data_IF_298436696042
#
_entry.id   IF_298436696042
#
_cell.length_a   1.000
_cell.length_b   1.000
_cell.length_c   1.000
_cell.angle_alpha   90.00
_cell.angle_beta   90.00
_cell.angle_gamma   90.00
#
_symmetry.space_group_name_H-M   'P 1'
#
loop_
_entity.id
_entity.type
_entity.pdbx_description
1 polymer ?
#
# COMPACT_ATOMS: atom_id res chain seq x y z
N UNK A 1 -42.78 -54.32 -10.17
CA UNK A 1 -41.66 -54.02 -9.05
C UNK A 1 -41.05 -52.85 -10.15
N UNK A 2 -41.70 -51.49 -9.83
CA UNK A 2 -40.86 -50.26 -10.82
C UNK A 2 -39.19 -49.53 -9.90
N UNK A 3 -38.54 -49.99 -10.08
CA UNK A 3 -37.19 -49.38 -9.53
C UNK A 3 -37.03 -47.87 -9.97
N UNK A 4 -36.84 -47.23 -8.87
CA UNK A 4 -36.53 -45.92 -8.91
C UNK A 4 -35.50 -45.34 -9.02
N UNK A 5 -34.22 -44.85 -10.07
CA UNK A 5 -32.93 -44.47 -10.23
C UNK A 5 -33.23 -43.39 -9.46
N UNK A 6 -32.82 -42.63 -8.56
CA UNK A 6 -32.41 -41.76 -8.45
C UNK A 6 -30.75 -41.14 -8.85
N UNK A 7 -30.98 -40.07 -9.52
CA UNK A 7 -29.80 -39.75 -10.14
C UNK A 7 -28.49 -38.78 -8.99
N UNK A 8 -27.68 -39.21 -8.41
CA UNK A 8 -27.02 -39.06 -7.83
C UNK A 8 -26.37 -37.75 -8.35
N UNK A 9 -26.73 -36.33 -8.07
CA UNK A 9 -25.96 -35.38 -8.64
C UNK A 9 -24.60 -35.03 -7.56
N UNK A 10 -23.76 -35.21 -7.48
CA UNK A 10 -22.33 -34.84 -7.15
C UNK A 10 -22.15 -33.20 -7.59
N UNK A 11 -22.45 -32.47 -6.90
CA UNK A 11 -22.15 -31.13 -6.67
C UNK A 11 -20.64 -31.63 -6.77
N UNK A 12 -20.31 -30.97 -7.69
CA UNK A 12 -19.04 -30.44 -7.97
C UNK A 12 -18.58 -29.17 -7.07
N UNK A 13 -18.51 -28.74 -6.00
CA UNK A 13 -17.76 -27.70 -5.32
C UNK A 13 -16.59 -27.73 -6.28
N UNK A 14 -16.73 -26.14 -7.60
CA UNK A 14 -15.52 -25.92 -7.64
C UNK A 14 -14.77 -25.36 -6.75
N UNK A 15 -13.88 -25.37 -6.35
CA UNK A 15 -13.04 -24.92 -5.66
C UNK A 15 -11.91 -23.41 -6.07
N UNK A 16 -12.77 -22.33 -5.16
CA UNK A 16 -12.34 -21.21 -5.86
C UNK A 16 -10.91 -21.08 -6.22
N UNK A 17 -10.68 -20.66 -7.12
CA UNK A 17 -9.10 -20.19 -7.41
C UNK A 17 -8.57 -19.48 -6.38
N UNK A 18 -7.38 -19.61 -5.97
CA UNK A 18 -6.48 -19.25 -5.50
C UNK A 18 -6.43 -17.47 -5.40
N UNK A 19 -6.06 -16.39 -4.21
CA UNK A 19 -6.20 -15.27 -4.52
C UNK A 19 -4.80 -14.74 -5.10
N UNK A 20 -4.78 -14.07 -6.07
CA UNK A 20 -3.87 -13.38 -7.27
C UNK A 20 -2.64 -12.68 -6.24
N UNK A 21 -3.09 -12.17 -5.04
CA UNK A 21 -2.93 -11.55 -4.14
C UNK A 21 -2.99 -11.85 -2.26
N UNK A 22 -1.28 -12.35 -2.01
CA UNK A 22 -1.53 -12.82 -1.05
C UNK A 22 -0.62 -11.93 0.08
N UNK A 23 -1.11 -11.15 0.54
CA UNK A 23 0.09 -9.65 0.47
C UNK A 23 0.55 -9.73 2.05
N UNK A 24 1.94 -9.00 2.71
CA UNK A 24 2.23 -8.50 3.74
C UNK A 24 2.68 -6.98 3.58
N UNK A 25 2.78 -5.45 4.13
CA UNK A 25 3.10 -4.87 4.27
C UNK A 25 3.94 -4.57 5.30
N UNK A 26 5.20 -3.83 5.42
CA UNK A 26 5.96 -3.69 6.09
C UNK A 26 6.78 -2.81 5.68
N UNK A 27 7.16 -1.63 6.68
CA UNK A 27 8.31 -0.88 6.20
C UNK A 27 9.56 -1.36 6.41
N UNK A 28 10.93 -0.72 5.50
CA UNK A 28 11.63 -1.38 5.16
C UNK A 28 12.55 -1.83 6.56
N UNK A 29 13.24 -2.78 6.84
CA UNK A 29 14.23 -3.45 8.06
C UNK A 29 15.38 -1.86 8.26
N UNK A 30 15.69 -1.79 10.13
CA UNK A 30 16.65 -1.21 9.70
C UNK A 30 18.33 -1.88 9.54
N UNK A 31 19.32 -1.21 9.14
CA UNK A 31 20.31 -2.51 8.57
C UNK A 31 20.65 -3.11 9.69
N UNK A 32 20.40 -3.00 10.78
CA UNK A 32 20.80 -4.22 11.87
C UNK A 32 20.14 -5.25 11.80
N UNK A 33 18.98 -5.09 11.14
CA UNK A 33 17.74 -5.94 11.01
C UNK A 33 17.03 -7.36 9.92
N UNK A 34 18.33 -6.90 8.97
CA UNK A 34 18.80 -7.62 7.72
C UNK A 34 18.84 -9.14 7.99
N UNK A 35 19.88 -9.66 9.15
CA UNK A 35 19.26 -11.17 9.39
C UNK A 35 17.78 -11.71 9.42
N UNK A 36 17.36 -10.77 10.80
CA UNK A 36 16.02 -11.40 10.71
C UNK A 36 14.84 -11.19 9.77
N UNK A 37 15.36 -9.71 8.63
CA UNK A 37 14.34 -9.58 7.32
C UNK A 37 14.95 -10.68 6.37
N UNK A 38 15.82 -11.73 6.18
CA UNK A 38 16.35 -12.36 5.62
C UNK A 38 15.59 -13.94 6.02
N UNK A 39 15.40 -13.78 7.07
CA UNK A 39 15.05 -15.53 7.73
C UNK A 39 13.27 -14.87 7.96
N UNK A 40 12.73 -14.54 8.01
CA UNK A 40 11.31 -13.80 7.97
C UNK A 40 10.73 -14.07 6.17
N UNK A 41 11.70 -13.42 5.65
CA UNK A 41 11.41 -13.50 4.23
C UNK A 41 11.26 -15.06 3.64
N UNK A 42 11.97 -16.00 3.55
CA UNK A 42 12.71 -17.14 3.39
C UNK A 42 11.97 -18.49 4.31
N UNK A 43 11.89 -17.84 5.45
CA UNK A 43 11.11 -19.44 6.16
C UNK A 43 9.76 -18.82 6.51
N UNK A 44 9.77 -17.80 6.54
CA UNK A 44 7.98 -17.36 7.49
C UNK A 44 6.93 -16.73 6.05
N UNK A 45 7.17 -16.16 5.29
CA UNK A 45 6.62 -15.66 4.36
C UNK A 45 5.79 -17.03 3.37
N UNK A 46 6.98 -18.14 2.76
CA UNK A 46 6.60 -18.89 2.41
C UNK A 46 5.53 -19.69 3.16
N UNK A 47 5.94 -20.52 4.33
CA UNK A 47 5.22 -20.64 5.23
C UNK A 47 3.46 -20.64 5.12
N UNK A 48 3.58 -18.95 5.43
CA UNK A 48 1.79 -18.46 5.84
C UNK A 48 1.56 -18.59 4.39
N UNK A 49 2.06 -18.76 3.16
CA UNK A 49 1.44 -18.82 2.09
C UNK A 49 1.51 -17.18 1.39
N UNK A 50 2.28 -16.32 1.66
CA UNK A 50 2.38 -15.02 1.27
C UNK A 50 3.11 -15.22 0.06
N UNK A 51 2.24 -14.18 -0.70
CA UNK A 51 3.08 -14.37 -2.60
C UNK A 51 3.40 -12.90 -2.65
N UNK A 52 3.45 -11.94 -2.02
CA UNK A 52 3.44 -10.22 -2.23
C UNK A 52 3.99 -9.99 -0.71
N UNK A 53 5.06 -9.18 -0.89
CA UNK A 53 5.37 -8.11 0.16
C UNK A 53 5.77 -6.87 -0.32
N UNK A 54 5.12 -6.21 0.32
CA UNK A 54 5.42 -4.25 0.06
C UNK A 54 6.13 -3.80 1.39
N UNK A 55 7.43 -3.27 0.66
CA UNK A 55 8.70 -2.69 1.71
C UNK A 55 8.27 -0.96 1.58
N UNK A 56 8.54 -0.57 2.60
CA UNK A 56 8.09 1.17 2.50
C UNK A 56 9.61 2.03 3.16
N UNK A 57 10.12 2.08 1.88
CA UNK A 57 11.47 2.36 1.84
C UNK A 57 11.28 3.75 2.38
N UNK A 58 10.88 4.60 1.26
CA UNK A 58 10.75 6.30 1.80
C UNK A 58 12.16 6.84 1.78
N UNK A 59 12.40 7.51 2.40
CA UNK A 59 13.85 8.22 2.15
C UNK A 59 15.09 7.31 2.86
N UNK A 60 15.09 6.00 3.17
CA UNK A 60 15.49 5.05 4.26
C UNK A 60 16.39 4.25 3.21
N UNK A 61 16.29 4.40 2.21
CA UNK A 61 17.54 3.64 1.17
C UNK A 61 18.61 4.92 0.58
N UNK A 62 19.94 4.55 0.48
CA UNK A 62 21.07 5.30 0.03
C UNK A 62 20.92 5.68 -1.12
N UNK A 63 19.92 6.44 -1.26
CA UNK A 63 19.75 6.94 -3.32
C UNK A 63 21.49 7.41 -3.65
N UNK A 64 21.67 7.50 -4.49
CA UNK A 64 22.91 8.06 -4.93
C UNK A 64 22.28 9.41 -5.88
N UNK A 65 21.14 9.10 -6.59
CA UNK A 65 20.93 10.64 -7.06
C UNK A 65 20.59 11.49 -6.72
N UNK A 66 19.73 11.16 -5.52
CA UNK A 66 19.91 12.47 -4.63
C UNK A 66 20.10 12.03 -2.89
N UNK A 67 21.40 11.94 -3.07
CA UNK A 67 22.16 11.91 -1.66
C UNK A 67 21.19 12.84 -0.55
N UNK A 68 21.11 14.13 -1.09
CA UNK A 68 20.36 15.07 -0.20
C UNK A 68 19.11 14.69 0.87
N UNK A 69 18.08 13.73 0.12
CA UNK A 69 17.33 13.29 0.42
C UNK A 69 17.42 12.34 1.76
N UNK A 70 18.41 11.80 2.17
CA UNK A 70 18.46 10.69 2.61
C UNK A 70 18.19 10.99 3.74
N UNK A 71 17.18 9.67 4.80
CA UNK A 71 17.14 10.06 5.55
C UNK A 71 18.11 8.96 7.04
N UNK A 72 18.55 9.11 8.00
CA UNK A 72 19.31 8.41 8.78
C UNK A 72 18.72 6.42 8.91
N UNK A 73 19.60 5.80 8.90
CA UNK A 73 19.84 4.24 8.66
C UNK A 73 19.09 3.62 8.09
N UNK A 74 19.58 4.04 6.54
CA UNK A 74 19.10 3.88 5.21
C UNK A 74 19.85 2.57 5.21
N UNK A 75 18.89 1.73 3.99
CA UNK A 75 19.65 0.46 3.64
C UNK A 75 20.78 1.08 2.44
N UNK A 76 21.59 0.43 2.36
CA UNK A 76 22.50 0.23 1.11
C UNK A 76 21.93 -0.53 -0.15
N UNK A 77 23.00 -0.30 -1.00
CA UNK A 77 22.01 -0.83 -2.56
C UNK A 77 22.34 -2.52 -2.00
N UNK A 78 23.71 -3.24 -1.64
CA UNK A 78 23.71 -4.45 -1.44
C UNK A 78 23.24 -4.64 -0.75
N UNK A 79 22.39 -4.36 0.76
CA UNK A 79 21.61 -4.65 1.73
C UNK A 79 19.87 -4.97 0.49
N UNK A 80 19.60 -4.02 0.02
CA UNK A 80 18.44 -4.09 -1.08
C UNK A 80 18.36 -5.48 -1.93
N UNK A 81 19.14 -5.36 -2.96
CA UNK A 81 19.68 -6.51 -3.56
C UNK A 81 19.24 -7.84 -2.86
N UNK A 82 20.15 -7.92 -1.72
CA UNK A 82 20.04 -8.35 -0.78
C UNK A 82 18.36 -8.92 -0.27
N UNK A 83 17.72 -8.19 0.25
CA UNK A 83 16.19 -8.26 -0.14
C UNK A 83 15.61 -9.07 -0.81
N UNK A 84 15.84 -8.50 -2.32
CA UNK A 84 15.23 -9.00 -3.27
C UNK A 84 15.49 -10.13 -3.71
N UNK A 85 16.92 -10.60 -3.49
CA UNK A 85 17.66 -12.00 -3.79
C UNK A 85 16.36 -12.70 -2.79
N UNK A 86 15.94 -12.71 -1.52
CA UNK A 86 15.72 -13.83 -0.79
C UNK A 86 13.94 -13.87 -1.17
N UNK A 87 13.46 -12.55 -1.80
CA UNK A 87 12.22 -12.51 -2.13
C UNK A 87 12.13 -13.58 -3.40
N UNK A 88 12.54 -13.46 -3.97
CA UNK A 88 12.86 -13.71 -5.31
C UNK A 88 12.85 -15.93 -4.64
N UNK A 89 13.80 -15.97 -4.05
CA UNK A 89 14.44 -17.68 -3.65
C UNK A 89 12.90 -17.81 -3.14
N UNK A 90 12.28 -17.39 -2.12
CA UNK A 90 10.94 -17.41 -1.44
C UNK A 90 9.58 -17.23 -2.20
N UNK A 91 10.08 -17.12 -3.40
CA UNK A 91 8.80 -16.98 -4.91
C UNK A 91 7.46 -15.77 -4.16
N UNK A 92 8.14 -14.90 -3.76
CA UNK A 92 7.77 -13.83 -3.12
C UNK A 92 7.92 -12.21 -4.11
N UNK A 93 6.94 -11.95 -4.38
CA UNK A 93 6.90 -10.49 -5.55
C UNK A 93 7.11 -9.79 -4.61
N UNK A 94 8.25 -8.63 -4.81
CA UNK A 94 8.96 -7.76 -4.00
C UNK A 94 8.43 -6.11 -4.66
N UNK A 95 7.59 -5.41 -3.86
CA UNK A 95 6.65 -4.11 -4.65
C UNK A 95 7.25 -3.11 -3.61
N UNK A 96 8.50 -2.34 -4.38
CA UNK A 96 9.17 -1.05 -3.21
C UNK A 96 8.04 -0.21 -2.90
N UNK A 97 8.11 1.00 -1.96
CA UNK A 97 7.06 1.92 -1.69
C UNK A 97 7.73 2.93 -1.22
N UNK A 98 7.44 4.29 -2.07
CA UNK A 98 7.98 5.76 -1.41
C UNK A 98 6.55 6.19 -1.25
N UNK A 99 6.13 6.98 -0.21
CA UNK A 99 4.96 7.72 0.48
C UNK A 99 4.55 8.96 -0.43
N UNK A 100 4.59 9.16 -1.60
CA UNK A 100 4.34 9.98 -2.28
C UNK A 100 3.12 11.54 -2.39
N UNK A 101 3.15 12.45 -2.62
CA UNK A 101 1.97 13.46 -2.26
C UNK A 101 1.85 13.93 -0.93
N UNK A 102 1.38 12.97 -0.28
CA UNK A 102 1.59 13.30 1.67
C UNK A 102 2.32 12.45 2.28
N UNK A 103 1.90 12.39 3.19
CA UNK A 103 3.36 12.24 4.71
C UNK A 103 4.94 12.52 4.29
N UNK A 104 5.32 13.78 4.12
CA UNK A 104 6.27 14.32 3.92
C UNK A 104 6.75 14.65 5.20
N UNK A 105 6.05 14.48 5.88
CA UNK A 105 6.42 15.25 7.56
C UNK A 105 6.04 13.53 8.47
N UNK A 106 5.95 13.45 10.01
CA UNK A 106 5.32 12.84 10.78
C UNK A 106 5.67 13.20 12.33
N UNK A 107 4.80 14.04 13.20
CA UNK A 107 4.87 14.63 13.98
C UNK A 107 6.06 15.75 14.02
N UNK A 108 6.96 16.26 14.61
CA UNK A 108 8.00 17.02 14.19
C UNK A 108 9.11 16.91 13.20
N UNK A 109 8.73 15.98 12.55
CA UNK A 109 10.22 15.97 12.12
C UNK A 109 9.77 15.56 10.27
N UNK A 110 10.22 16.54 9.49
CA UNK A 110 10.19 16.69 8.00
C UNK A 110 11.15 15.80 7.52
N UNK A 111 10.50 14.99 6.73
CA UNK A 111 11.13 13.91 6.02
C UNK A 111 12.51 14.13 5.00
N UNK A 112 12.96 13.40 4.09
CA UNK A 112 14.34 13.69 3.19
C UNK A 112 14.05 14.51 2.29
N UNK A 113 12.73 14.70 1.56
CA UNK A 113 12.32 15.63 0.17
C UNK A 113 12.07 16.86 0.84
N UNK A 114 11.07 17.41 1.67
CA UNK A 114 10.91 18.29 2.35
C UNK A 114 11.89 19.05 2.84
N UNK A 115 13.01 18.36 3.69
CA UNK A 115 14.13 19.04 4.11
C UNK A 115 15.09 19.61 3.50
N UNK A 116 15.55 18.96 2.21
CA UNK A 116 16.30 18.37 1.24
C UNK A 116 15.34 20.29 0.31
N UNK A 117 13.99 19.75 -0.07
CA UNK A 117 13.68 21.22 -0.86
C UNK A 117 12.72 21.40 -0.38
N UNK A 118 12.65 22.55 0.45
CA UNK A 118 11.61 22.97 1.01
C UNK A 118 10.63 23.85 0.08
N UNK A 119 11.12 24.22 -1.09
CA UNK A 119 10.47 25.01 -2.09
C UNK A 119 9.49 24.03 -2.56
N UNK A 120 9.66 22.59 -2.25
CA UNK A 120 8.50 21.77 -2.86
C UNK A 120 7.12 22.28 -1.82
N UNK A 121 7.38 22.16 -0.98
CA UNK A 121 5.97 22.31 0.12
C UNK A 121 4.79 23.11 -0.54
N UNK A 122 3.60 22.32 -0.31
CA UNK A 122 2.62 22.52 -0.63
C UNK A 122 2.16 23.97 0.03
N UNK A 123 2.49 23.99 1.62
CA UNK A 123 2.17 25.29 2.73
C UNK A 123 3.51 25.63 3.09
N UNK A 124 4.69 26.50 2.51
CA UNK A 124 5.46 26.53 2.72
C UNK A 124 5.53 28.08 4.23
N UNK A 125 6.66 27.69 4.74
CA UNK A 125 6.31 28.48 6.54
C UNK A 125 4.93 28.29 6.92
N UNK A 126 4.27 27.73 6.79
CA UNK A 126 3.37 27.09 7.15
C UNK A 126 3.52 25.76 8.67
N UNK A 127 2.93 25.65 9.88
CA UNK A 127 3.00 25.11 10.48
C UNK A 127 4.56 24.45 11.00
N UNK A 128 4.78 25.71 12.10
CA UNK A 128 6.73 25.57 12.10
C UNK A 128 6.54 24.25 13.17
N UNK A 129 7.50 23.53 12.94
CA UNK A 129 7.17 22.16 13.95
C UNK A 129 6.11 20.76 13.44
N UNK A 130 5.32 21.57 12.08
CA UNK A 130 4.26 20.39 11.61
C UNK A 130 3.40 20.73 12.66
N UNK A 131 3.53 21.73 13.59
CA UNK A 131 2.40 21.81 14.44
C UNK A 131 0.89 22.10 14.12
N UNK A 132 -0.38 21.49 14.41
CA UNK A 132 -1.51 21.57 13.72
C UNK A 132 -1.47 20.87 12.73
N UNK A 133 -0.40 20.14 12.41
CA UNK A 133 -1.20 19.11 10.64
C UNK A 133 -0.92 17.53 11.15
N UNK A 134 -1.44 16.90 10.26
CA UNK A 134 -1.24 15.54 10.60
C UNK A 134 -0.07 15.15 9.67
N UNK A 135 0.41 15.68 7.94
CA UNK A 135 1.52 15.17 7.53
C UNK A 135 1.64 16.63 6.73
N UNK A 136 2.35 16.83 6.00
CA UNK A 136 2.73 17.43 4.73
C UNK A 136 2.46 17.00 3.74
N UNK A 137 2.72 18.14 2.81
CA UNK A 137 2.46 17.38 0.89
C UNK A 137 3.29 18.28 0.17
N UNK A 138 3.87 17.20 -0.69
CA UNK A 138 4.61 18.94 -1.68
C UNK A 138 3.86 18.67 -2.30
N UNK A 139 3.99 20.38 -3.90
CA UNK A 139 2.93 20.55 -4.03
C UNK A 139 3.93 20.17 -5.69
N UNK A 140 2.57 19.14 -6.41
CA UNK A 140 2.51 18.35 -7.25
C UNK A 140 2.84 19.01 -8.49
N UNK A 141 2.85 20.61 -8.83
CA UNK A 141 2.62 21.26 -9.81
C UNK A 141 4.27 22.03 -10.05
N UNK A 142 4.98 21.60 -8.76
CA UNK A 142 6.49 22.18 -8.88
C UNK A 142 7.21 22.15 -10.06
N UNK A 143 8.02 22.63 -10.77
CA UNK A 143 8.64 22.07 -12.09
C UNK A 143 9.51 21.39 -11.79
N UNK A 144 10.26 21.35 -10.59
CA UNK A 144 11.04 20.58 -10.51
C UNK A 144 11.22 19.10 -9.69
N UNK A 145 9.97 18.94 -8.67
CA UNK A 145 9.56 18.03 -8.24
C UNK A 145 9.39 16.28 -8.67
N UNK A 146 8.83 16.47 -10.09
CA UNK A 146 8.82 15.27 -11.03
C UNK A 146 10.18 14.94 -11.00
N UNK A 147 11.13 15.55 -11.24
CA UNK A 147 12.84 15.22 -11.65
C UNK A 147 13.08 14.38 -10.58
N UNK A 148 13.38 14.97 -9.49
CA UNK A 148 14.11 14.19 -8.04
C UNK A 148 12.79 12.89 -7.67
N UNK A 149 11.87 12.99 -7.92
CA UNK A 149 10.96 12.05 -7.77
C UNK A 149 11.22 10.59 -8.46
N UNK A 150 11.35 10.76 -10.04
CA UNK A 150 11.31 10.34 -11.03
C UNK A 150 12.55 9.19 -10.89
N UNK A 151 13.91 10.12 -10.24
CA UNK A 151 15.11 9.60 -10.24
C UNK A 151 15.17 8.55 -9.05
N UNK A 152 14.62 9.30 -7.94
CA UNK A 152 14.14 8.18 -7.06
C UNK A 152 13.36 6.33 -7.17
N UNK A 153 12.45 6.73 -8.00
CA UNK A 153 11.77 5.71 -8.59
C UNK A 153 12.48 4.97 -9.00
N UNK A 154 13.11 5.45 -10.17
CA UNK A 154 13.98 4.30 -11.06
C UNK A 154 15.10 4.19 -10.02
N UNK A 155 15.97 4.66 -9.27
CA UNK A 155 16.86 3.94 -9.13
C UNK A 155 16.35 2.64 -7.79
N UNK A 156 15.55 3.07 -6.95
CA UNK A 156 14.65 1.88 -6.04
C UNK A 156 14.25 0.69 -6.68
N UNK A 157 13.52 1.20 -7.99
CA UNK A 157 12.70 0.11 -9.08
C UNK A 157 14.04 -0.79 -9.80
N UNK A 158 15.13 -0.13 -9.82
CA UNK A 158 16.15 -1.15 -10.44
C UNK A 158 17.34 -2.02 -9.85
N UNK A 159 17.45 -1.39 -8.11
CA UNK A 159 17.80 -2.07 -7.17
C UNK A 159 17.57 -3.41 -6.63
N UNK A 160 15.55 -2.88 -6.92
CA UNK A 160 14.67 -4.23 -6.36
C UNK A 160 14.83 -4.74 -7.57
N UNK A 161 14.79 -4.78 -8.74
CA UNK A 161 14.84 -5.38 -9.84
C UNK A 161 12.92 -5.53 -10.05
N UNK A 162 12.00 -4.81 -9.32
CA UNK A 162 10.62 -5.18 -9.58
C UNK A 162 9.84 -4.72 -10.61
N UNK A 163 8.43 -4.95 -10.78
CA UNK A 163 7.92 -5.01 -11.92
C UNK A 163 6.53 -4.42 -11.27
N UNK A 164 6.47 -3.42 -10.44
CA UNK A 164 5.83 -2.97 -9.66
C UNK A 164 6.13 -1.99 -8.45
N UNK A 165 5.53 -0.69 -8.39
CA UNK A 165 6.13 0.17 -7.52
C UNK A 165 4.86 0.70 -6.91
N UNK A 166 4.85 0.55 -5.52
CA UNK A 166 3.73 1.16 -4.86
C UNK A 166 3.73 3.28 -4.13
N UNK A 167 3.05 3.68 -4.72
CA UNK A 167 3.19 5.31 -4.66
C UNK A 167 2.60 5.98 -3.03
N UNK A 168 1.93 5.32 -2.14
CA UNK A 168 1.57 5.49 -1.38
C UNK A 168 0.52 6.55 -2.00
N UNK A 169 0.57 7.81 -1.33
CA UNK A 169 -0.45 8.87 -1.76
C UNK A 169 -1.89 8.20 -0.98
N UNK A 170 -1.87 8.16 -0.08
CA UNK A 170 -2.79 8.05 1.08
C UNK A 170 -2.63 9.39 2.19
N UNK A 171 -3.65 10.02 2.87
CA UNK A 171 -4.03 10.47 3.58
C UNK A 171 -3.45 11.89 3.50
N UNK A 172 -3.68 12.39 2.25
CA UNK A 172 -3.28 13.57 1.34
C UNK A 172 -4.08 14.49 1.88
N UNK A 173 -3.78 15.27 3.03
CA UNK A 173 -4.75 16.54 3.64
C UNK A 173 -4.56 17.72 2.82
N UNK A 174 -3.37 17.67 2.32
CA UNK A 174 -3.31 19.83 2.25
C UNK A 174 -2.89 19.29 0.97
N UNK A 175 -3.57 19.91 0.21
CA UNK A 175 -3.34 19.73 -1.57
C UNK A 175 -4.50 20.82 -1.95
N UNK A 176 -4.18 21.89 -2.86
CA UNK A 176 -4.30 23.01 -3.79
C UNK A 176 -4.69 24.30 -2.21
N UNK A 177 -3.86 24.44 -1.59
CA UNK A 177 -3.89 25.14 -0.54
C UNK A 177 -3.50 26.96 -0.97
N UNK A 178 -4.41 27.79 -0.41
CA UNK A 178 -4.23 29.40 -0.50
C UNK A 178 -2.84 29.74 -0.54
N UNK A 179 -1.66 28.97 0.11
CA UNK A 179 -0.50 29.20 0.46
C UNK A 179 0.62 28.85 -0.97
N UNK A 180 0.19 27.99 -1.87
CA UNK A 180 1.06 27.33 -2.83
C UNK A 180 0.42 28.14 -4.01
N UNK A 181 1.12 29.27 -4.04
CA UNK A 181 1.43 29.81 -5.50
C UNK A 181 0.94 28.95 -6.96
N UNK A 182 1.13 27.70 -6.84
CA UNK A 182 1.13 27.07 -8.23
C UNK A 182 -0.60 26.18 -7.93
N UNK A 183 -1.02 25.66 -6.95
CA UNK A 183 -1.84 24.68 -6.62
C UNK A 183 -3.01 25.64 -5.86
N UNK A 184 -3.03 26.67 -5.53
CA UNK A 184 -4.10 27.48 -5.19
C UNK A 184 -5.32 27.42 -6.22
N UNK A 185 -7.05 27.35 -5.97
CA UNK A 185 -7.59 27.76 -6.44
C UNK A 185 -7.79 26.74 -7.74
N UNK A 186 -7.03 26.00 -7.55
CA UNK A 186 -7.34 24.33 -8.45
C UNK A 186 -8.12 23.54 -7.85
N UNK A 187 -8.61 23.06 -8.90
CA UNK A 187 -10.05 21.52 -8.72
C UNK A 187 -8.66 20.21 -7.70
N UNK A 188 -8.72 19.95 -6.32
CA UNK A 188 -8.33 19.17 -6.11
C UNK A 188 -8.20 17.81 -6.74
N UNK A 189 -9.40 17.30 -6.90
CA UNK A 189 -9.50 16.11 -7.66
C UNK A 189 -8.54 15.77 -9.11
N UNK A 190 -8.69 17.08 -9.69
CA UNK A 190 -7.57 17.08 -10.81
C UNK A 190 -6.31 17.10 -10.31
N UNK A 191 -5.86 17.78 -9.27
CA UNK A 191 -4.53 18.22 -8.36
C UNK A 191 -4.00 16.19 -8.21
N UNK A 192 -4.21 15.84 -7.79
CA UNK A 192 -4.46 14.11 -7.57
C UNK A 192 -4.58 13.43 -8.40
N UNK A 193 -5.59 13.46 -9.17
CA UNK A 193 -5.43 13.06 -10.74
C UNK A 193 -4.00 12.60 -11.47
N UNK A 194 -4.03 14.49 -11.77
CA UNK A 194 -2.70 14.53 -12.46
C UNK A 194 -1.34 13.94 -12.07
N UNK A 195 -1.05 13.88 -10.53
CA UNK A 195 0.14 13.37 -9.53
C UNK A 195 0.39 11.73 -10.15
N UNK A 196 -1.08 11.02 -9.84
CA UNK A 196 -1.36 9.76 -10.23
C UNK A 196 -0.78 9.53 -11.68
N UNK A 197 -1.55 10.28 -12.84
CA UNK A 197 -1.20 10.04 -14.23
C UNK A 197 0.32 10.68 -14.30
N UNK A 198 1.08 11.21 -13.76
CA UNK A 198 2.48 11.62 -14.10
C UNK A 198 3.32 10.51 -13.75
N UNK A 199 2.91 9.57 -12.34
CA UNK A 199 3.48 8.76 -12.21
C UNK A 199 3.53 7.73 -12.74
N UNK A 200 2.26 7.36 -13.05
CA UNK A 200 2.05 5.80 -14.04
C UNK A 200 2.56 6.46 -15.26
N UNK A 201 2.11 7.29 -15.84
CA UNK A 201 2.91 7.54 -17.16
C UNK A 201 4.51 7.55 -17.36
N UNK A 202 5.30 7.82 -16.21
CA UNK A 202 6.37 7.40 -15.89
C UNK A 202 6.73 6.11 -15.84
N UNK A 203 5.70 5.34 -14.92
CA UNK A 203 6.20 3.64 -15.14
C UNK A 203 6.18 3.23 -16.09
N UNK A 204 4.83 3.39 -16.80
CA UNK A 204 4.29 2.45 -18.20
C UNK A 204 5.18 2.53 -19.13
N UNK A 205 6.12 3.71 -18.91
CA UNK A 205 7.58 3.71 -20.26
C UNK A 205 8.61 2.38 -19.88
N UNK A 206 8.85 1.68 -18.78
CA UNK A 206 9.55 0.39 -18.56
C UNK A 206 8.43 -0.61 -18.19
N UNK A 207 6.90 -0.39 -18.77
CA UNK A 207 5.97 -1.35 -18.55
C UNK A 207 5.91 -1.85 -16.80
N UNK A 208 6.01 -1.18 -16.12
CA UNK A 208 5.52 -1.28 -14.50
C UNK A 208 4.47 -1.23 -13.79
N UNK A 209 3.95 -1.40 -13.30
CA UNK A 209 2.36 -1.40 -12.04
C UNK A 209 2.54 -0.47 -11.41
N UNK A 210 1.52 1.07 -11.25
CA UNK A 210 1.40 1.36 -10.45
C UNK A 210 0.78 1.12 -9.36
N UNK A 211 0.84 1.29 -8.14
CA UNK A 211 -0.12 0.97 -6.92
C UNK A 211 -0.43 1.92 -5.95
N UNK A 212 -1.14 1.98 -5.52
CA UNK A 212 -1.72 3.26 -4.41
C UNK A 212 -2.63 2.98 -3.70
N UNK A 213 -2.69 3.82 -2.08
CA UNK A 213 -3.95 3.61 -1.30
C UNK A 213 -5.23 4.43 -2.11
N UNK A 214 -6.16 3.80 -1.90
CA UNK A 214 -7.56 4.18 -1.97
C UNK A 214 -8.44 5.35 -1.33
N UNK A 215 -7.95 5.66 -0.11
CA UNK A 215 -8.77 6.38 0.54
C UNK A 215 -9.23 7.58 0.53
N UNK A 216 -8.31 8.63 -0.99
CA UNK A 216 -8.46 9.97 -1.14
C UNK A 216 -9.47 9.65 -2.49
N UNK A 217 -9.69 8.08 -3.15
CA UNK A 217 -10.58 8.27 -4.08
C UNK A 217 -11.95 8.10 -3.25
N UNK A 218 -12.47 7.54 -2.36
CA UNK A 218 -13.53 7.65 -1.88
C UNK A 218 -14.37 8.65 -0.64
N UNK A 219 -15.57 8.75 -1.54
CA UNK A 219 -15.79 10.30 -0.51
C UNK A 219 -16.45 10.20 0.44
N UNK A 220 -15.47 10.67 1.43
CA UNK A 220 -16.10 10.31 2.90
C UNK A 220 -17.40 10.88 3.66
N UNK A 221 -17.98 11.77 2.93
CA UNK A 221 -18.92 12.44 2.74
C UNK A 221 -20.37 12.35 2.44
N UNK A 222 -20.06 11.38 1.86
CA UNK A 222 -21.34 10.51 1.09
C UNK A 222 -21.57 9.28 1.61
N UNK A 223 -20.10 8.70 2.22
CA UNK A 223 -20.17 7.67 2.59
C UNK A 223 -19.94 7.21 4.24
N UNK A 224 -19.81 8.35 4.63
CA UNK A 224 -20.17 8.52 6.13
C UNK A 224 -18.83 7.87 6.47
N UNK A 225 -17.86 7.02 6.10
CA UNK A 225 -16.83 6.50 6.60
C UNK A 225 -15.53 7.66 7.19
N UNK A 226 -15.85 8.89 6.97
CA UNK A 226 -14.89 9.79 7.69
C UNK A 226 -13.39 10.18 6.92
N UNK A 227 -12.83 11.53 7.73
CA UNK A 227 -11.84 12.04 7.08
C UNK A 227 -10.67 11.39 7.01
N UNK A 228 -10.39 10.46 7.55
CA UNK A 228 -9.44 9.47 7.54
C UNK A 228 -9.26 7.91 6.54
N UNK A 229 -10.36 7.37 6.97
CA UNK A 229 -10.62 6.24 5.78
C UNK A 229 -10.79 6.61 4.42
N UNK A 230 -11.13 8.11 4.12
CA UNK A 230 -12.12 8.51 3.18
C UNK A 230 -12.07 9.89 3.06
N UNK A 231 -11.79 10.08 1.85
CA UNK A 231 -11.55 11.72 1.40
C UNK A 231 -12.94 12.64 1.92
N UNK A 232 -12.17 13.69 2.80
CA UNK A 232 -13.15 15.09 2.92
C UNK A 232 -12.69 16.22 2.47
N UNK A 233 -11.84 16.28 1.58
CA UNK A 233 -11.16 17.46 0.84
C UNK A 233 -11.34 17.18 -0.60
N UNK A 234 -12.20 16.51 -1.18
CA UNK A 234 -12.54 16.82 -2.18
C UNK A 234 -11.59 16.64 -3.40
N UNK A 235 -11.04 14.96 -3.09
CA UNK A 235 -9.92 14.82 -3.96
C UNK A 235 -10.72 13.41 -4.15
N UNK A 236 -11.99 12.96 -3.98
CA UNK A 236 -12.61 11.88 -4.44
C UNK A 236 -12.75 11.35 -6.03
N UNK A 237 -13.51 12.93 -6.54
CA UNK A 237 -13.63 12.48 -8.21
C UNK A 237 -12.70 12.23 -9.08
N UNK A 238 -10.99 12.26 -8.40
CA UNK A 238 -10.17 11.78 -9.34
C UNK A 238 -10.59 10.42 -9.32
N UNK A 239 -11.15 9.68 -9.00
CA UNK A 239 -11.36 7.79 -9.12
C UNK A 239 -12.02 8.45 -10.49
N UNK A 240 -12.73 9.03 -11.47
CA UNK A 240 -13.28 8.93 -12.73
C UNK A 240 -12.03 9.86 -13.86
N UNK A 241 -11.03 10.05 -13.37
CA UNK A 241 -9.68 10.86 -13.90
C UNK A 241 -8.16 10.15 -14.45
N UNK A 242 -8.36 9.02 -12.97
CA UNK A 242 -7.14 8.01 -13.54
C UNK A 242 -7.03 7.08 -14.55
N UNK A 243 -5.92 6.65 -14.53
CA UNK A 243 -5.98 5.43 -15.39
C UNK A 243 -6.49 4.09 -14.23
N UNK A 244 -7.16 3.61 -15.45
CA UNK A 244 -7.95 1.89 -14.83
C UNK A 244 -7.01 0.77 -14.59
N UNK A 245 -6.22 0.71 -14.84
CA UNK A 245 -4.85 -0.35 -14.86
C UNK A 245 -4.06 0.19 -13.49
N UNK A 246 -3.70 1.04 -12.76
CA UNK A 246 -3.72 1.60 -11.70
C UNK A 246 -4.43 0.07 -10.50
N UNK A 247 -3.29 -0.05 -9.18
CA UNK A 247 -3.77 -1.13 -8.41
C UNK A 247 -4.03 -0.30 -7.21
N UNK A 248 -5.30 -0.46 -6.80
CA UNK A 248 -5.73 0.11 -5.66
C UNK A 248 -5.89 -0.77 -4.73
N UNK A 249 -4.80 -0.55 -3.32
CA UNK A 249 -4.81 -0.92 -2.24
C UNK A 249 -6.22 -0.26 -1.01
N UNK A 250 -7.29 -0.81 -0.55
CA UNK A 250 -8.16 0.02 -0.14
C UNK A 250 -8.25 -1.03 0.99
N UNK A 251 -7.50 0.33 1.88
CA UNK A 251 -7.23 -0.17 3.51
C UNK A 251 -8.25 0.79 4.06
N UNK A 252 -8.54 -0.32 5.05
CA UNK A 252 -9.74 0.18 6.32
C UNK A 252 -9.61 -0.95 7.20
N UNK A 253 -9.59 -0.17 8.95
CA UNK A 253 -9.50 -0.52 9.92
C UNK A 253 -9.97 -0.52 10.92
N UNK A 254 -11.35 0.31 10.83
CA UNK A 254 -12.36 -0.06 11.85
C UNK A 254 -13.27 -0.71 11.52
N UNK A 255 -13.69 -0.99 10.30
CA UNK A 255 -14.78 -1.86 10.11
C UNK A 255 -14.71 -2.17 8.48
N UNK A 256 -14.77 -3.50 7.74
CA UNK A 256 -14.98 -3.60 6.57
C UNK A 256 -16.12 -3.23 5.76
N UNK A 257 -15.84 -1.92 5.39
CA UNK A 257 -16.42 -1.33 4.23
C UNK A 257 -16.34 -1.80 3.13
N UNK A 258 -17.55 -1.98 2.06
CA UNK A 258 -17.65 -2.36 0.81
C UNK A 258 -16.99 -2.18 0.42
N UNK A 259 -15.61 -0.70 0.22
CA UNK A 259 -15.18 -0.31 -0.59
C UNK A 259 -14.62 -1.06 -2.07
N UNK A 260 -13.95 -2.09 -1.17
CA UNK A 260 -12.81 -2.94 -2.70
C UNK A 260 -14.22 -3.54 -3.77
N UNK A 261 -15.49 -3.60 -3.25
CA UNK A 261 -16.14 -3.81 -4.75
C UNK A 261 -16.81 -2.68 -5.50
N UNK A 262 -16.45 -1.12 -4.34
CA UNK A 262 -17.09 -0.36 -5.50
C UNK A 262 -15.92 0.01 -6.38
N UNK A 263 -14.67 -0.14 -6.20
CA UNK A 263 -13.52 0.31 -6.76
C UNK A 263 -13.22 -0.67 -8.12
N UNK A 264 -13.77 -2.60 -7.61
CA UNK A 264 -13.67 -3.21 -9.08
C UNK A 264 -14.90 -2.84 -9.82
N UNK A 265 -16.22 -2.30 -9.58
CA UNK A 265 -17.09 -1.95 -10.22
C UNK A 265 -16.80 -0.63 -10.83
N UNK A 266 -16.09 0.26 -10.28
CA UNK A 266 -15.25 1.58 -11.05
C UNK A 266 -14.68 0.94 -11.84
N UNK A 267 -13.71 0.30 -12.07
CA UNK A 267 -12.74 -0.72 -13.55
C UNK A 267 -11.82 -0.88 -12.69
N UNK A 268 -11.20 -0.49 -11.37
CA UNK A 268 -10.24 -1.19 -10.90
C UNK A 268 -9.58 -2.54 -10.62
N UNK A 269 -8.24 -2.73 -10.56
CA UNK A 269 -8.40 -3.99 -10.04
C UNK A 269 -7.66 -3.44 -8.27
N UNK A 270 -8.06 -4.28 -7.28
CA UNK A 270 -8.08 -4.06 -6.37
C UNK A 270 -7.78 -4.95 -5.18
N UNK A 271 -7.04 -4.75 -4.09
CA UNK A 271 -6.24 -5.43 -3.17
C UNK A 271 -6.92 -5.05 -1.48
N UNK A 272 -7.70 -5.34 -0.66
CA UNK A 272 -8.19 -5.12 0.37
C UNK A 272 -7.31 -5.45 1.34
N UNK A 273 -6.96 -4.37 2.14
CA UNK A 273 -5.57 -3.82 3.47
C UNK A 273 -6.04 -4.15 4.87
N UNK A 274 -6.09 -4.89 5.40
CA UNK A 274 -6.86 -4.68 6.62
C UNK A 274 -5.44 -4.31 7.48
N UNK A 275 -5.94 -4.27 8.92
CA UNK A 275 -4.21 -3.94 9.82
C UNK A 275 -4.24 -5.00 10.76
N UNK A 276 -4.47 -4.69 12.34
CA UNK A 276 -4.74 -5.53 13.48
C UNK A 276 -5.81 -6.53 14.11
N UNK A 277 -6.93 -5.78 13.09
CA UNK A 277 -8.18 -6.16 13.37
C UNK A 277 -8.75 -7.63 12.86
N UNK A 278 -8.60 -8.53 13.66
CA UNK A 278 -8.76 -10.27 13.19
C UNK A 278 -10.18 -10.22 12.43
N UNK A 279 -11.42 -9.33 13.23
CA UNK A 279 -12.44 -9.34 12.74
C UNK A 279 -13.16 -9.01 11.19
N UNK A 280 -12.02 -7.48 11.57
CA UNK A 280 -11.84 -6.71 10.19
C UNK A 280 -11.61 -7.48 8.77
N UNK A 281 -10.12 -7.86 9.56
CA UNK A 281 -9.87 -8.82 8.08
C UNK A 281 -10.36 -9.71 7.73
N UNK A 282 -10.93 -10.64 8.50
CA UNK A 282 -12.06 -12.02 7.63
C UNK A 282 -13.49 -11.39 7.52
N UNK A 283 -13.73 -9.86 7.65
CA UNK A 283 -14.76 -9.14 7.01
C UNK A 283 -14.65 -8.92 5.35
N UNK A 284 -13.40 -8.25 5.31
CA UNK A 284 -12.53 -8.09 4.03
C UNK A 284 -12.24 -9.18 3.49
N UNK A 285 -12.01 -10.26 3.74
CA UNK A 285 -11.50 -11.64 3.02
C UNK A 285 -13.05 -12.42 2.76
N UNK A 286 -14.17 -12.14 3.39
CA UNK A 286 -15.60 -12.76 3.04
C UNK A 286 -16.38 -12.22 1.86
N UNK A 287 -16.56 -10.48 1.94
CA UNK A 287 -16.22 -9.66 0.94
C UNK A 287 -15.77 -9.90 -0.33
N UNK A 288 -14.16 -9.94 -0.29
CA UNK A 288 -13.66 -10.68 -1.65
C UNK A 288 -13.96 -11.92 -2.03
N UNK A 289 -14.55 -12.60 -1.33
CA UNK A 289 -15.16 -14.44 -1.27
C UNK A 289 -16.28 -14.24 -2.33
N UNK A 290 -17.35 -13.15 -1.43
CA UNK A 290 -18.73 -13.10 -2.12
C UNK A 290 -18.47 -12.29 -3.28
N UNK A 291 -17.57 -11.42 -3.54
CA UNK A 291 -18.03 -10.80 -5.09
C UNK A 291 -17.25 -11.17 -5.76
N UNK A 292 -16.07 -12.65 -5.56
CA UNK A 292 -15.87 -13.36 -6.68
C UNK A 292 -16.97 -14.78 -7.05
N UNK A 293 -17.43 -14.64 -6.31
CA UNK A 293 -18.74 -16.10 -6.13
C UNK A 293 -19.86 -15.39 -7.18
N UNK A 294 -20.15 -14.52 -6.88
CA UNK A 294 -21.48 -13.59 -7.26
C UNK A 294 -21.96 -12.60 -8.10
N UNK A 295 -20.52 -11.79 -8.54
CA UNK A 295 -20.62 -11.10 -9.11
C UNK A 295 -20.48 -11.16 -10.56
N UNK A 296 -20.27 -10.39 -11.68
CA UNK A 296 -19.67 -10.66 -13.23
C UNK A 296 -18.31 -10.90 -12.88
N UNK A 297 -17.89 -11.63 -13.50
CA UNK A 297 -16.29 -12.26 -14.15
C UNK A 297 -16.06 -11.58 -14.15
N UNK A 298 -15.90 -10.25 -14.85
CA UNK A 298 -14.49 -8.77 -15.08
C UNK A 298 -14.53 -8.47 -13.93
N UNK A 299 -15.87 -8.12 -12.74
CA UNK A 299 -15.74 -7.80 -10.96
C UNK A 299 -14.96 -8.52 -10.37
N UNK A 300 -15.77 -9.86 -10.14
CA UNK A 300 -14.91 -10.64 -9.66
C UNK A 300 -12.94 -11.11 -10.16
N UNK A 301 -12.87 -11.12 -11.21
CA UNK A 301 -11.38 -11.09 -11.01
C UNK A 301 -10.38 -9.70 -11.13
N UNK A 302 -11.29 -9.00 -10.89
CA UNK A 302 -10.94 -7.43 -10.37
C UNK A 302 -10.35 -7.57 -9.06
N UNK A 303 -11.02 -8.40 -8.09
CA UNK A 303 -10.81 -8.28 -6.43
C UNK A 303 -9.78 -9.60 -6.35
N UNK A 304 -8.82 -8.28 -6.41
CA UNK A 304 -7.31 -9.00 -6.34
C UNK A 304 -7.00 -10.52 -4.95
N UNK A 305 -7.47 -10.08 -4.06
CA UNK A 305 -6.79 -10.71 -3.02
C UNK A 305 -6.54 -9.56 -1.80
N UNK A 306 -5.88 -9.85 -0.72
CA UNK A 306 -5.12 -9.47 0.73
C UNK A 306 -3.98 -8.60 0.81
N UNK A 307 -3.74 -7.56 1.51
CA UNK A 307 -2.78 -7.07 2.32
C UNK A 307 -2.74 -6.67 3.20
N UNK A 308 -2.53 -7.52 3.92
CA UNK A 308 -1.98 -6.80 5.65
C UNK A 308 -1.17 -5.74 5.92
N UNK A 309 -1.76 -4.89 6.12
CA UNK A 309 -0.75 -3.69 6.57
C UNK A 309 -0.10 -4.35 8.05
N UNK A 310 1.13 -3.39 8.00
CA UNK A 310 1.04 -3.32 9.36
C UNK A 310 2.75 -2.30 9.72
N UNK A 311 1.96 -1.10 10.90
CA UNK A 311 2.32 0.25 11.09
C UNK A 311 3.18 0.00 12.42
N UNK A 312 3.39 -1.33 12.68
CA UNK A 312 4.36 -1.23 14.25
C UNK A 312 5.67 -1.36 14.48
N UNK A 313 6.46 -1.11 12.75
CA UNK A 313 7.87 -1.17 12.45
C UNK A 313 8.60 -2.83 12.09
N UNK A 314 9.33 -2.58 11.63
CA UNK A 314 9.88 -4.09 11.07
C UNK A 314 9.81 -5.07 11.87
N UNK A 315 11.01 -4.77 12.69
CA UNK A 315 11.70 -5.72 13.49
C UNK A 315 10.94 -5.90 15.34
N UNK A 316 10.31 -5.17 15.09
CA UNK A 316 8.76 -5.53 16.58
C UNK A 316 8.25 -6.74 15.77
N UNK A 317 7.32 -6.75 14.65
CA UNK A 317 6.45 -7.27 14.09
C UNK A 317 7.24 -8.58 13.93
N UNK A 318 8.27 -8.72 13.32
CA UNK A 318 9.28 -10.06 12.85
C UNK A 318 9.19 -10.79 14.27
N UNK A 319 10.22 -9.92 15.27
CA UNK A 319 10.48 -10.84 16.09
C UNK A 319 9.36 -11.43 17.14
N UNK A 320 8.21 -10.98 17.56
CA UNK A 320 7.12 -11.13 18.03
C UNK A 320 6.46 -12.04 17.18
N UNK A 321 6.02 -12.27 15.91
CA UNK A 321 6.06 -13.28 15.14
C UNK A 321 6.78 -14.61 15.20
N UNK A 322 8.10 -14.73 15.36
CA UNK A 322 8.90 -16.01 15.80
C UNK A 322 8.38 -15.84 17.46
N UNK A 323 8.35 -15.13 18.51
CA UNK A 323 8.32 -15.38 19.63
C UNK A 323 9.27 -14.29 20.32
N UNK A 324 10.55 -13.93 19.64
CA UNK A 324 11.51 -13.56 20.20
C UNK A 324 11.72 -12.30 20.41
N UNK A 325 12.69 -11.73 21.28
CA UNK A 325 12.76 -10.55 22.06
C UNK A 325 12.18 -9.91 23.28
N UNK A 326 11.44 -8.88 24.13
CA UNK A 326 11.65 -7.97 24.84
C UNK A 326 10.15 -8.25 24.66
N UNK A 327 8.75 -7.97 25.78
CA UNK A 327 7.44 -7.73 25.61
C UNK A 327 7.02 -6.94 24.73
N UNK A 328 6.62 -7.25 23.58
CA UNK A 328 5.85 -5.91 22.27
C UNK A 328 5.17 -5.34 22.51
N UNK A 329 5.86 -3.76 22.42
CA UNK A 329 4.53 -3.09 22.14
C UNK A 329 3.10 -3.28 21.83
N UNK A 330 2.33 -1.84 22.59
CA UNK A 330 0.83 -2.26 21.66
C UNK A 330 0.71 -2.04 20.40
N UNK A 331 -0.20 -3.26 20.03
CA UNK A 331 -0.43 -3.09 18.68
C UNK A 331 0.57 -4.42 17.68
N UNK A 332 1.17 -4.47 18.21
CA UNK A 332 2.24 -5.65 17.50
C UNK A 332 1.41 -6.93 18.07
N UNK A 333 1.26 -7.43 19.33
CA UNK A 333 0.54 -9.26 19.35
C UNK A 333 -0.37 -8.44 18.46
N UNK A 334 -1.75 -8.13 18.39
CA UNK A 334 -2.93 -7.67 17.55
C UNK A 334 -2.70 -8.34 16.37
N UNK A 335 -1.54 -7.25 15.52
CA UNK A 335 -1.09 -7.09 14.32
C UNK A 335 -0.78 -8.77 13.69
N UNK A 336 0.37 -9.51 14.58
CA UNK A 336 0.80 -10.80 14.58
C UNK A 336 -0.46 -11.66 14.96
N UNK A 337 -1.58 -11.80 15.62
CA UNK A 337 -2.51 -12.68 15.62
C UNK A 337 -3.70 -12.14 14.40
N UNK A 338 -3.61 -11.10 13.89
CA UNK A 338 -4.36 -10.89 13.20
C UNK A 338 -3.47 -11.46 11.53
N UNK A 339 -2.14 -11.11 11.29
CA UNK A 339 -1.70 -12.02 10.41
C UNK A 339 -1.94 -13.07 10.20
N UNK A 340 -1.66 -14.49 11.25
CA UNK A 340 -1.61 -15.25 11.71
C UNK A 340 -3.23 -15.84 11.12
N UNK A 341 -4.22 -15.18 11.86
CA UNK A 341 -5.78 -15.35 11.78
C UNK A 341 -5.98 -15.12 10.14
N UNK A 342 -5.68 -14.50 9.48
CA UNK A 342 -5.73 -14.32 8.39
C UNK A 342 -5.21 -15.01 6.89
N UNK A 343 -3.96 -15.40 7.36
CA UNK A 343 -3.11 -16.08 6.16
C UNK A 343 -3.97 -17.60 6.74
N UNK A 344 -4.07 -18.10 7.89
CA UNK A 344 -4.46 -19.46 8.25
C UNK A 344 -5.85 -19.79 7.15
N UNK A 345 -6.89 -18.50 7.04
CA UNK A 345 -8.06 -18.78 6.22
C UNK A 345 -7.45 -18.40 4.74
N UNK A 346 -6.63 -18.09 4.22
CA UNK A 346 -6.19 -17.76 3.17
C UNK A 346 -5.35 -19.07 2.23
N UNK A 347 -4.90 -19.69 3.18
CA UNK A 347 -4.51 -20.87 2.87
C UNK A 347 -5.58 -22.21 3.00
N UNK A 348 -6.89 -22.08 3.20
CA UNK A 348 -7.71 -23.17 2.95
C UNK A 348 -8.58 -22.87 1.54
N UNK A 349 -8.12 -21.61 0.93
CA UNK A 349 -8.49 -21.41 -0.58
C UNK A 349 -7.68 -22.12 -1.65
N UNK A 350 -6.67 -23.11 -1.31
CA UNK A 350 -5.32 -23.09 -1.87
C UNK A 350 -5.99 -24.49 -2.20
#
# INVERSE_FOLDING_TARGET
MLRLFLPLILVLCAQAAPLPVRGIHLGAPMPEEMPLAIRFIEEALPKEGVNTLILEFNYRYQYTSHPEVVDANALSADQVRQLAASCRKANVRLIPLINLLGHQSWAKTTFGLLRAHPEFDETPKLYPENKDIYCRSYCPRHPKVHGVLFDLIDELMTVTGADAFHAGMDEVFLLGEKECKRCRGRNKAELFANEVKAIHAHLAKQKKELWIWGDRLIDGKVTGIGKWEASANDTAPALNLIPKDVVINDWHYEAPHATGTYFARSGFRVVSSPWKKTPVALGQLAQIRDARAHSTKLVGERMLGMLQTTWVGFGPFVRAYFGEGDAPKQGVPEAVQCFRSLFAELRTMD
#
